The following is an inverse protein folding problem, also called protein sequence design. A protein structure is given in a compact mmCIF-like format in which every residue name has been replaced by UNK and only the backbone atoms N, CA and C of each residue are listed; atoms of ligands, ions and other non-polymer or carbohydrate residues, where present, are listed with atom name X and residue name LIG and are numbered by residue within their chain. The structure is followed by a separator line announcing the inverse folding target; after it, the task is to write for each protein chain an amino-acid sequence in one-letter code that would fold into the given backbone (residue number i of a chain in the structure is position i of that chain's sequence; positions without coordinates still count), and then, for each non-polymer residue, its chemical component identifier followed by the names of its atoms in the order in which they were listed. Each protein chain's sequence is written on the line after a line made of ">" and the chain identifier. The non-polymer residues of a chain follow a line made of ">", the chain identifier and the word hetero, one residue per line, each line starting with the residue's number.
data_IF_608854624715
#
_entry.id   IF_608854624715
#
_cell.length_a   1.000
_cell.length_b   1.000
_cell.length_c   1.000
_cell.angle_alpha   90.00
_cell.angle_beta   90.00
_cell.angle_gamma   90.00
#
_symmetry.space_group_name_H-M   'P 1'
#
loop_
_entity.id
_entity.type
_entity.pdbx_description
1 polymer ?
#
# COMPACT_ATOMS: atom_id res chain seq x y z
N UNK A 1 -17.31 10.36 -15.65
CA UNK A 1 -17.79 9.01 -15.48
C UNK A 1 -16.79 7.82 -15.15
N UNK A 2 -15.92 7.51 -16.05
CA UNK A 2 -14.76 6.28 -15.60
C UNK A 2 -13.99 7.17 -14.23
N UNK A 3 -13.12 8.15 -14.41
CA UNK A 3 -12.81 8.57 -13.10
C UNK A 3 -13.65 8.91 -11.67
N UNK A 4 -14.97 8.81 -12.22
CA UNK A 4 -16.12 9.25 -10.77
C UNK A 4 -15.79 7.83 -10.13
N UNK A 5 -15.75 6.57 -11.00
CA UNK A 5 -15.64 4.95 -10.50
C UNK A 5 -14.78 5.18 -9.58
N UNK A 6 -13.46 4.87 -10.36
CA UNK A 6 -12.26 4.93 -10.21
C UNK A 6 -12.38 5.01 -8.94
N UNK A 7 -12.43 6.24 -8.43
CA UNK A 7 -12.11 7.36 -7.34
C UNK A 7 -13.53 7.03 -6.16
N UNK A 8 -14.17 6.42 -6.51
CA UNK A 8 -15.36 5.73 -5.67
C UNK A 8 -14.86 5.09 -4.79
N UNK A 9 -15.16 5.68 -3.27
CA UNK A 9 -14.79 4.85 -1.98
C UNK A 9 -14.86 3.40 -1.71
N UNK A 10 -16.43 3.42 -2.38
CA UNK A 10 -16.13 1.73 -1.99
C UNK A 10 -15.75 0.83 -3.09
N UNK A 11 -15.67 1.05 -4.28
CA UNK A 11 -14.94 0.70 -5.66
C UNK A 11 -13.61 0.83 -4.72
N UNK A 12 -12.66 1.63 -4.28
CA UNK A 12 -11.35 1.30 -3.66
C UNK A 12 -11.17 0.64 -2.61
N UNK A 13 -12.40 0.67 -1.90
CA UNK A 13 -12.03 -0.31 -0.55
C UNK A 13 -12.38 -1.88 -1.77
N UNK A 14 -13.62 -1.82 -2.45
CA UNK A 14 -13.64 -3.52 -3.09
C UNK A 14 -12.22 -3.93 -3.76
N UNK A 15 -11.87 -3.07 -4.27
CA UNK A 15 -10.01 -3.63 -5.08
C UNK A 15 -9.20 -3.66 -4.07
N UNK A 16 -9.16 -2.67 -2.88
CA UNK A 16 -8.20 -3.39 -1.41
C UNK A 16 -8.54 -4.80 -0.68
N UNK A 17 -9.51 -5.03 -0.57
CA UNK A 17 -10.14 -6.39 0.12
C UNK A 17 -9.67 -7.45 -0.74
N UNK A 18 -9.94 -7.48 -2.50
CA UNK A 18 -9.87 -7.89 -3.40
C UNK A 18 -8.38 -8.30 -3.42
N UNK A 19 -7.12 -7.19 -3.01
CA UNK A 19 -5.95 -7.33 -2.82
C UNK A 19 -5.11 -8.06 -2.02
N UNK A 20 -5.94 -8.03 -0.28
CA UNK A 20 -6.02 -8.39 0.69
C UNK A 20 -5.97 -10.19 0.38
N UNK A 21 -7.28 -10.39 0.08
CA UNK A 21 -7.75 -11.74 0.06
C UNK A 21 -6.68 -12.50 -1.18
N UNK A 22 -6.53 -11.81 -2.61
CA UNK A 22 -5.21 -12.65 -3.15
C UNK A 22 -3.91 -12.82 -2.29
N UNK A 23 -3.38 -11.62 -1.82
CA UNK A 23 -1.93 -11.76 -1.45
C UNK A 23 -2.34 -12.88 0.03
N UNK A 24 -3.51 -12.91 0.34
CA UNK A 24 -3.45 -13.89 1.96
C UNK A 24 -3.41 -15.06 0.73
N UNK A 25 -4.42 -15.74 -0.29
CA UNK A 25 -4.28 -16.93 -0.65
C UNK A 25 -2.80 -17.11 -1.17
N UNK A 26 -1.98 -16.28 -1.81
CA UNK A 26 -0.49 -16.99 -2.30
C UNK A 26 0.37 -16.79 -0.87
N UNK A 27 0.01 -16.17 0.11
CA UNK A 27 0.49 -16.80 1.00
C UNK A 27 0.62 -18.08 1.59
N UNK A 28 -0.61 -18.31 2.20
CA UNK A 28 -1.42 -19.25 2.60
C UNK A 28 -0.66 -20.70 1.60
N UNK A 29 -0.95 -20.44 0.17
CA UNK A 29 -0.32 -21.34 -0.36
C UNK A 29 1.11 -21.61 -0.74
N UNK A 30 1.58 -20.68 -0.08
CA UNK A 30 3.42 -20.30 -0.74
C UNK A 30 4.03 -20.44 -1.68
N UNK A 31 3.42 -19.52 -2.46
CA UNK A 31 3.49 -18.74 -3.89
C UNK A 31 3.91 -18.10 -4.04
N UNK A 32 5.03 -17.34 -4.54
CA UNK A 32 5.72 -16.24 -4.70
C UNK A 32 5.41 -15.91 -5.68
N UNK A 33 5.47 -14.09 -5.89
CA UNK A 33 5.19 -13.42 -6.65
C UNK A 33 5.66 -12.17 -6.57
N UNK A 34 5.61 -11.31 -7.48
CA UNK A 34 5.99 -9.95 -7.76
C UNK A 34 4.41 -9.13 -7.38
N UNK A 35 4.50 -7.77 -6.77
CA UNK A 35 3.38 -6.37 -7.09
C UNK A 35 4.56 -5.37 -7.24
N UNK A 36 3.52 -4.75 -8.36
CA UNK A 36 3.74 -3.44 -8.78
C UNK A 36 2.78 -2.49 -8.00
N UNK A 37 3.51 -1.68 -7.13
CA UNK A 37 2.85 -0.54 -6.19
C UNK A 37 3.40 0.62 -6.77
N UNK A 38 2.25 1.89 -6.31
CA UNK A 38 3.07 3.08 -6.52
C UNK A 38 3.07 3.59 -5.32
N UNK A 39 4.80 4.15 -6.11
CA UNK A 39 5.32 4.78 -5.05
C UNK A 39 5.15 5.64 -3.99
N UNK A 40 4.27 6.56 -4.04
CA UNK A 40 3.99 7.75 -3.33
C UNK A 40 3.20 6.93 -1.74
N UNK A 41 2.95 5.54 -1.66
CA UNK A 41 2.25 4.51 -0.73
C UNK A 41 3.24 3.46 -0.10
N UNK A 42 4.48 3.73 -0.62
CA UNK A 42 5.50 2.83 -0.20
C UNK A 42 6.31 3.92 1.02
N UNK A 43 6.79 3.00 2.05
CA UNK A 43 7.76 3.57 2.98
C UNK A 43 8.94 2.66 3.24
N UNK A 44 9.54 3.00 3.28
CA UNK A 44 11.11 2.44 3.70
C UNK A 44 11.62 2.59 5.44
N UNK A 45 12.17 1.69 5.66
CA UNK A 45 12.54 2.00 7.60
C UNK A 45 13.94 1.01 7.54
N UNK A 46 14.91 1.57 7.42
CA UNK A 46 15.25 3.06 7.48
C UNK A 46 14.99 3.38 5.92
N UNK A 47 15.12 4.49 5.81
CA UNK A 47 14.86 5.75 4.25
C UNK A 47 16.34 4.62 3.71
N UNK A 48 15.65 4.65 2.34
CA UNK A 48 16.98 4.48 1.38
C UNK A 48 17.94 5.91 1.10
N UNK A 49 19.38 5.01 0.91
CA UNK A 49 20.23 6.25 0.75
C UNK A 49 19.84 6.63 -0.33
N UNK A 50 20.34 8.26 -0.73
CA UNK A 50 20.00 9.05 -2.22
C UNK A 50 20.61 8.42 -3.44
N UNK A 51 21.51 7.48 -3.71
CA UNK A 51 22.01 6.98 -4.35
C UNK A 51 20.69 5.23 -4.91
N UNK A 52 20.39 5.46 -4.40
CA UNK A 52 19.08 3.95 -3.79
C UNK A 52 17.34 4.81 -4.00
N UNK A 53 17.69 6.23 -4.22
CA UNK A 53 16.57 6.51 -3.69
C UNK A 53 15.27 6.26 -5.53
N UNK A 54 14.08 5.76 -5.13
CA UNK A 54 13.47 5.05 -5.85
C UNK A 54 12.39 6.31 -6.04
N UNK A 55 12.17 7.91 -5.47
CA UNK A 55 11.09 8.61 -4.85
C UNK A 55 10.95 9.23 -6.75
N UNK A 56 12.14 8.80 -7.59
CA UNK A 56 11.55 10.01 -8.73
C UNK A 56 10.57 8.62 -9.84
N UNK A 57 10.79 7.49 -9.38
CA UNK A 57 9.43 6.70 -10.14
C UNK A 57 8.40 6.59 -9.64
N UNK A 58 7.28 6.58 -10.66
CA UNK A 58 5.48 6.32 -10.05
C UNK A 58 5.17 5.18 -9.55
N UNK A 59 6.27 4.27 -9.98
CA UNK A 59 5.65 2.85 -9.45
C UNK A 59 6.77 1.91 -9.28
N UNK A 60 6.82 0.92 -8.37
CA UNK A 60 7.88 0.00 -8.23
C UNK A 60 7.44 -1.10 -8.01
N UNK A 61 8.15 -2.34 -8.37
CA UNK A 61 7.98 -3.70 -8.76
C UNK A 61 8.93 -4.24 -7.52
N UNK A 62 7.87 -5.24 -6.82
CA UNK A 62 8.56 -5.84 -5.64
C UNK A 62 8.86 -6.95 -5.47
N UNK A 63 10.08 -8.18 -6.24
CA UNK A 63 10.16 -9.07 -6.21
C UNK A 63 9.36 -10.17 -4.48
N UNK A 64 8.40 -10.42 -4.46
CA UNK A 64 8.58 -11.39 -3.00
C UNK A 64 8.88 -12.52 -2.99
N UNK A 65 9.88 -13.17 -2.93
CA UNK A 65 11.08 -14.55 -3.47
C UNK A 65 11.74 -14.56 -2.19
N UNK A 66 11.95 -15.68 -1.96
CA UNK A 66 13.17 -16.19 -0.79
C UNK A 66 12.85 -15.58 0.71
N UNK A 67 13.53 -15.36 0.95
CA UNK A 67 13.80 -14.17 2.58
C UNK A 67 12.45 -12.98 2.51
N UNK A 68 12.68 -12.67 1.13
CA UNK A 68 11.48 -11.69 1.14
C UNK A 68 10.44 -11.68 1.56
N UNK A 69 9.97 -13.14 0.45
CA UNK A 69 8.21 -13.64 0.77
C UNK A 69 8.70 -14.30 2.59
N UNK A 70 9.31 -15.00 2.47
CA UNK A 70 9.44 -15.55 4.18
C UNK A 70 8.66 -14.52 5.30
N UNK A 71 9.76 -13.35 5.32
CA UNK A 71 9.72 -12.42 5.98
C UNK A 71 8.43 -11.17 5.95
N UNK A 72 7.30 -11.52 4.87
CA UNK A 72 6.31 -11.09 4.54
C UNK A 72 5.30 -10.82 5.63
N UNK A 73 4.62 -10.04 5.77
CA UNK A 73 3.47 -9.94 7.03
C UNK A 73 2.53 -9.20 6.52
N UNK A 74 1.21 -10.01 6.46
CA UNK A 74 -0.33 -9.01 5.84
C UNK A 74 -1.23 -8.55 6.87
N UNK A 75 -1.30 -7.75 6.80
CA UNK A 75 -2.93 -7.34 7.41
C UNK A 75 -3.91 -6.79 6.24
N UNK A 76 -5.18 -5.48 6.79
CA UNK A 76 -6.34 -5.47 6.03
C UNK A 76 -5.91 -4.30 5.43
N UNK A 77 -4.85 -3.67 5.90
CA UNK A 77 -4.35 -2.15 5.25
C UNK A 77 -3.03 -2.16 4.68
N UNK A 78 -2.00 -2.99 5.23
CA UNK A 78 -0.59 -2.83 4.81
C UNK A 78 0.19 -4.80 4.72
N UNK A 79 0.65 -4.59 3.18
CA UNK A 79 1.61 -5.32 3.15
C UNK A 79 3.15 -4.81 3.66
N UNK A 80 4.04 -5.56 4.44
CA UNK A 80 4.77 -5.82 5.14
C UNK A 80 6.42 -7.08 4.70
N UNK A 81 7.75 -6.01 4.34
CA UNK A 81 8.25 -7.36 4.05
C UNK A 81 9.77 -6.73 4.57
N UNK A 82 11.13 -7.45 4.48
CA UNK A 82 12.40 -7.51 4.57
C UNK A 82 13.06 -7.38 3.63
N UNK A 83 13.25 -6.32 2.69
CA UNK A 83 14.43 -6.22 1.01
C UNK A 83 15.30 -5.79 1.41
N UNK A 84 16.31 -6.24 0.51
CA UNK A 84 18.00 -5.26 0.14
C UNK A 84 18.15 -4.97 -1.13
N UNK A 85 18.49 -3.77 -1.19
CA UNK A 85 18.84 -3.02 -2.02
C UNK A 85 19.98 -2.76 -2.88
N UNK A 86 20.52 -2.68 -3.77
CA UNK A 86 21.98 -2.21 -4.40
C UNK A 86 22.76 -3.19 -4.69
N UNK A 87 23.83 -3.23 -4.69
CA UNK A 87 25.30 -3.77 -4.68
C UNK A 87 25.46 -4.20 -3.11
N UNK A 88 25.34 -3.58 -2.31
CA UNK A 88 25.63 -3.96 -1.13
C UNK A 88 24.19 -4.32 -0.20
N UNK A 89 23.66 -4.66 -0.28
CA UNK A 89 22.04 -5.56 0.26
C UNK A 89 21.63 -4.35 0.97
N UNK A 90 21.54 -3.22 1.33
CA UNK A 90 21.05 -2.32 2.06
C UNK A 90 19.57 -2.76 2.57
N UNK A 91 19.58 -3.62 3.61
CA UNK A 91 18.38 -3.97 4.31
C UNK A 91 17.40 -2.74 5.00
N UNK A 92 16.32 -2.86 4.32
CA UNK A 92 15.59 -1.83 4.53
C UNK A 92 13.61 -3.03 5.27
N UNK A 93 13.15 -2.37 5.97
CA UNK A 93 11.64 -2.98 6.38
C UNK A 93 10.77 -1.83 5.02
N UNK A 94 9.91 -2.75 4.40
CA UNK A 94 9.02 -2.19 3.29
C UNK A 94 7.46 -2.49 4.04
N UNK A 95 7.13 -1.42 3.78
CA UNK A 95 6.06 -1.40 3.80
C UNK A 95 4.75 -0.53 2.51
N UNK A 96 3.68 -1.54 2.08
CA UNK A 96 2.98 -0.98 1.05
C UNK A 96 1.31 -0.40 1.38
N UNK A 97 0.99 0.33 1.16
CA UNK A 97 -0.71 0.60 1.73
C UNK A 97 -1.09 -0.59 -0.09
N UNK A 98 -2.08 -1.62 0.65
CA UNK A 98 -2.78 -2.40 -0.06
C UNK A 98 -3.93 -2.31 -1.47
N UNK A 99 -4.09 -0.72 -1.10
CA UNK A 99 -5.21 -0.26 -2.29
C UNK A 99 -3.99 0.81 -2.88
N UNK A 100 -2.66 0.86 -2.37
CA UNK A 100 -1.74 1.03 -3.61
C UNK A 100 -1.12 0.28 -4.42
N UNK A 101 -1.32 -0.99 -3.92
CA UNK A 101 -0.65 -2.12 -5.35
C UNK A 101 -1.28 -1.93 -6.58
N UNK A 102 -0.77 -1.85 -7.55
CA UNK A 102 -1.42 -1.69 -9.00
C UNK A 102 -1.63 -3.37 -9.51
N UNK A 103 -0.73 -3.84 -9.29
CA UNK A 103 -0.33 -5.94 -9.87
C UNK A 103 -0.25 -6.43 -8.87
N UNK A 104 -0.53 -7.86 -8.92
CA UNK A 104 0.13 -8.96 -8.61
C UNK A 104 0.75 -9.94 -9.99
N UNK A 105 1.78 -10.26 -9.76
CA UNK A 105 1.86 -11.28 -11.19
C UNK A 105 2.74 -12.32 -10.66
N UNK A 106 2.75 -13.73 -11.42
CA UNK A 106 3.40 -15.03 -11.03
C UNK A 106 4.16 -15.02 -11.97
N UNK A 107 5.33 -15.27 -11.95
CA UNK A 107 6.34 -15.44 -12.64
C UNK A 107 6.39 -13.72 -13.86
N UNK A 108 5.93 -14.14 -14.95
CA UNK A 108 5.03 -13.18 -15.98
C UNK A 108 4.23 -12.95 -16.39
N UNK A 109 2.89 -13.68 -15.31
CA UNK A 109 1.91 -12.90 -15.81
C UNK A 109 1.03 -12.26 -15.00
N UNK A 110 0.35 -11.64 -15.44
CA UNK A 110 -0.49 -10.89 -14.40
C UNK A 110 -2.33 -11.54 -14.13
N UNK A 111 -2.06 -11.61 -12.71
CA UNK A 111 -2.90 -12.35 -11.86
C UNK A 111 -3.88 -11.27 -11.44
N UNK A 112 -3.73 -10.10 -10.81
CA UNK A 112 -4.34 -9.24 -10.45
C UNK A 112 -4.56 -7.85 -11.26
N UNK A 113 -5.26 -7.05 -11.05
CA UNK A 113 -5.11 -5.58 -11.46
C UNK A 113 -5.87 -4.72 -11.02
N UNK A 114 -5.43 -3.47 -10.32
CA UNK A 114 -6.26 -2.64 -9.34
C UNK A 114 -6.11 -1.35 -10.29
N UNK A 115 -7.68 -1.08 -10.89
CA UNK A 115 -7.97 0.03 -11.69
C UNK A 115 -8.55 1.31 -10.20
N UNK A 116 -8.07 1.07 -8.85
CA UNK A 116 -9.06 2.24 -8.56
C UNK A 116 -7.88 3.30 -7.97
N UNK A 117 -8.37 4.46 -8.07
CA UNK A 117 -7.26 5.56 -7.82
C UNK A 117 -7.45 5.72 -6.47
N UNK A 118 -6.43 5.26 -5.82
CA UNK A 118 -6.23 5.15 -4.39
C UNK A 118 -5.51 6.55 -3.83
N UNK A 119 -5.74 6.82 -2.78
CA UNK A 119 -5.49 8.63 -2.00
C UNK A 119 -4.60 8.44 -1.03
N UNK A 120 -4.37 7.30 -0.93
CA UNK A 120 -4.36 7.09 0.82
C UNK A 120 -5.48 6.64 1.96
N UNK A 121 -5.50 6.20 2.96
CA UNK A 121 -6.31 6.05 4.18
C UNK A 121 -5.90 7.78 4.65
N UNK A 122 -6.89 8.25 4.53
CA UNK A 122 -7.07 9.97 5.47
C UNK A 122 -6.84 9.27 6.85
N UNK A 123 -6.09 9.37 8.22
CA UNK A 123 -6.24 9.04 9.49
C UNK A 123 -7.71 9.31 9.37
N UNK A 124 -8.37 8.26 9.22
CA UNK A 124 -10.05 8.68 10.15
C UNK A 124 -9.91 9.15 11.34
N UNK A 125 -9.00 9.46 12.34
CA UNK A 125 -8.60 10.38 13.34
C UNK A 125 -8.59 11.74 13.10
N UNK A 126 -8.27 12.21 12.01
CA UNK A 126 -7.95 13.46 11.66
C UNK A 126 -9.21 13.86 10.89
N UNK A 127 -10.12 13.43 10.73
CA UNK A 127 -11.19 13.71 10.16
C UNK A 127 -12.57 13.98 11.40
N UNK A 128 -12.15 12.84 12.48
CA UNK A 128 -12.70 12.49 13.33
C UNK A 128 -12.53 14.11 14.40
N UNK A 129 -10.97 14.49 14.55
CA UNK A 129 -10.80 15.09 15.44
C UNK A 129 -11.20 16.63 14.72
N UNK A 130 -10.75 16.93 13.67
CA UNK A 130 -11.61 18.23 12.65
C UNK A 130 -13.29 18.10 13.25
N UNK A 131 -13.91 17.22 13.20
CA UNK A 131 -15.51 17.29 13.02
C UNK A 131 -15.57 17.60 15.10
N UNK A 132 -14.67 16.73 15.99
CA UNK A 132 -14.50 17.42 17.14
C UNK A 132 -14.34 18.20 17.33
N UNK A 133 -13.11 19.09 16.86
CA UNK A 133 -12.71 20.56 17.19
C UNK A 133 -14.31 21.56 16.43
N UNK A 134 -14.73 21.58 15.36
CA UNK A 134 -15.71 22.32 14.83
C UNK A 134 -17.05 22.19 15.83
N UNK A 135 -17.14 21.04 16.10
CA UNK A 135 -18.35 20.97 17.28
C UNK A 135 -18.04 21.79 18.66
N UNK A 136 -17.08 21.47 19.62
CA UNK A 136 -16.30 22.35 20.54
C UNK A 136 -16.43 23.55 19.82
N UNK A 137 -15.69 23.81 18.79
CA UNK A 137 -15.82 26.04 18.75
C UNK A 137 -17.16 26.34 18.64
N UNK A 138 -18.24 25.42 18.34
CA UNK A 138 -19.88 25.77 18.24
C UNK A 138 -20.43 25.83 19.77
N UNK A 139 -20.14 25.27 21.29
CA UNK A 139 -20.55 25.46 21.93
C UNK A 139 -20.99 26.33 23.31
N UNK A 140 -19.15 27.51 22.66
CA UNK A 140 -19.25 28.68 23.16
C UNK A 140 -19.88 29.94 22.84
N UNK A 141 -20.40 29.66 21.45
CA UNK A 141 -21.00 30.46 20.89
C UNK A 141 -22.68 31.26 21.47
N UNK A 142 -23.17 30.25 22.19
CA UNK A 142 -23.98 29.89 22.50
C UNK A 142 -24.54 30.33 24.33
N UNK A 143 -23.38 30.74 25.02
CA UNK A 143 -23.31 31.22 26.53
C UNK A 143 -23.72 32.43 26.37
#
# INVERSE_FOLDING_TARGET
>A
MLETILKNQKFVSLMREHCFEMLQFLQEEKIEFSIVANMQFVKFDPELPEELSLKNNPFVMFALAGYTFESMELNKDRLYFHAGFGADDFATYVSVDLGAITQIQIENTIIFVNFSIYKGKKDEENVKNSKNIFLKNNKDLFQ
#
